data_IF_533544209148
#
_entry.id   IF_533544209148
#
_cell.length_a   1.000
_cell.length_b   1.000
_cell.length_c   1.000
_cell.angle_alpha   90.00
_cell.angle_beta   90.00
_cell.angle_gamma   90.00
#
_symmetry.space_group_name_H-M   'P 1'
#
loop_
_entity.id
_entity.type
_entity.pdbx_description
1 polymer ?
2 non-polymer ?
#
# COMPACT_ATOMS: atom_id res chain seq x y z
N UNK A 11 -9.19 3.31 26.78
CA UNK A 11 -10.31 2.89 25.95
C UNK A 11 -9.83 2.49 24.55
N UNK A 12 -9.75 3.49 23.66
CA UNK A 12 -9.28 3.24 22.30
C UNK A 12 -7.77 3.00 22.26
N UNK A 13 -7.07 3.34 23.35
CA UNK A 13 -5.62 3.31 23.33
C UNK A 13 -5.10 1.88 23.20
N UNK A 14 -5.69 0.94 23.94
CA UNK A 14 -5.16 -0.42 23.96
C UNK A 14 -5.25 -1.09 22.59
N UNK A 15 -6.41 -1.16 21.93
CA UNK A 15 -6.45 -1.77 20.60
C UNK A 15 -5.59 -1.06 19.57
N UNK A 16 -5.53 0.27 19.60
CA UNK A 16 -4.68 1.02 18.69
C UNK A 16 -3.20 0.73 18.87
N UNK A 17 -2.72 0.67 20.11
CA UNK A 17 -1.31 0.36 20.35
C UNK A 17 -0.98 -1.05 19.88
N UNK A 18 -1.83 -2.03 20.17
CA UNK A 18 -1.56 -3.40 19.75
C UNK A 18 -1.55 -3.51 18.24
N UNK A 19 -2.53 -2.88 17.57
CA UNK A 19 -2.55 -2.95 16.12
C UNK A 19 -1.39 -2.19 15.49
N UNK A 20 -0.98 -1.08 16.10
CA UNK A 20 0.18 -0.35 15.59
C UNK A 20 1.46 -1.18 15.74
N UNK A 21 1.60 -1.89 16.87
CA UNK A 21 2.75 -2.78 17.03
C UNK A 21 2.71 -3.90 16.01
N UNK A 22 1.53 -4.48 15.77
CA UNK A 22 1.40 -5.53 14.78
C UNK A 22 1.78 -5.04 13.39
N UNK A 23 1.25 -3.87 12.99
CA UNK A 23 1.55 -3.32 11.68
C UNK A 23 2.95 -2.79 11.55
N UNK A 24 3.62 -2.49 12.66
CA UNK A 24 5.01 -2.10 12.62
C UNK A 24 5.91 -3.30 12.45
N UNK A 25 5.74 -4.32 13.29
CA UNK A 25 6.59 -5.50 13.20
C UNK A 25 6.25 -6.37 12.00
N UNK A 26 5.05 -6.21 11.43
CA UNK A 26 4.71 -6.92 10.20
C UNK A 26 5.21 -6.21 8.95
N UNK A 27 5.45 -4.90 9.02
CA UNK A 27 5.98 -4.16 7.89
C UNK A 27 7.43 -3.76 8.05
N UNK A 28 8.03 -4.00 9.23
CA UNK A 28 9.46 -3.80 9.42
C UNK A 28 10.17 -4.97 8.75
N UNK A 29 10.33 -4.85 7.43
CA UNK A 29 10.85 -5.92 6.59
C UNK A 29 12.17 -5.47 5.96
N UNK A 30 13.32 -5.80 6.57
CA UNK A 30 14.61 -5.40 5.98
C UNK A 30 14.86 -6.03 4.61
N UNK A 31 14.22 -7.14 4.31
CA UNK A 31 14.53 -7.78 3.03
C UNK A 31 13.69 -7.16 1.93
N UNK A 32 12.79 -6.25 2.24
CA UNK A 32 11.93 -5.78 1.13
C UNK A 32 12.74 -5.05 0.06
N UNK A 33 13.66 -4.13 0.35
CA UNK A 33 14.41 -3.51 -0.69
C UNK A 33 15.28 -4.57 -1.36
N UNK A 34 16.11 -5.27 -0.58
CA UNK A 34 17.03 -6.24 -1.15
C UNK A 34 16.25 -7.53 -1.30
N UNK A 35 15.14 -7.53 -2.05
CA UNK A 35 14.38 -8.76 -2.23
C UNK A 35 14.94 -9.31 -3.53
N UNK A 36 15.05 -8.47 -4.56
CA UNK A 36 15.57 -8.89 -5.85
C UNK A 36 17.03 -9.34 -5.73
N UNK A 37 17.92 -8.59 -5.07
CA UNK A 37 19.29 -9.11 -4.87
C UNK A 37 19.33 -10.42 -4.11
N UNK A 38 18.43 -10.63 -3.15
CA UNK A 38 18.43 -11.89 -2.40
C UNK A 38 18.14 -13.07 -3.30
N UNK A 39 17.05 -13.01 -4.06
CA UNK A 39 16.57 -14.14 -4.84
C UNK A 39 16.93 -13.99 -6.32
N UNK A 40 18.06 -13.33 -6.59
CA UNK A 40 18.64 -13.38 -7.93
C UNK A 40 20.16 -13.50 -7.88
N UNK A 41 20.75 -13.76 -6.71
CA UNK A 41 22.18 -13.87 -6.58
C UNK A 41 22.62 -15.24 -6.12
N UNK A 42 23.74 -15.31 -5.42
CA UNK A 42 24.25 -16.63 -4.99
C UNK A 42 23.30 -17.38 -4.07
N UNK A 43 22.40 -16.69 -3.38
CA UNK A 43 21.50 -17.37 -2.46
C UNK A 43 20.49 -18.26 -3.20
N UNK A 44 19.99 -17.80 -4.34
CA UNK A 44 18.95 -18.51 -5.08
C UNK A 44 19.26 -18.73 -6.54
N UNK A 45 20.03 -17.84 -7.15
CA UNK A 45 20.30 -17.85 -8.60
C UNK A 45 19.01 -18.00 -9.41
N UNK A 46 17.95 -17.31 -9.02
CA UNK A 46 16.72 -17.22 -9.84
C UNK A 46 17.13 -16.32 -10.99
N UNK A 47 16.69 -16.64 -12.20
CA UNK A 47 17.07 -15.82 -13.38
C UNK A 47 16.21 -14.55 -13.42
N UNK A 48 16.63 -13.50 -14.10
CA UNK A 48 15.78 -12.29 -14.08
C UNK A 48 14.62 -12.51 -15.04
N UNK A 49 14.81 -13.40 -16.01
CA UNK A 49 13.76 -13.83 -16.93
C UNK A 49 12.67 -14.65 -16.23
N UNK A 50 13.05 -15.56 -15.35
CA UNK A 50 12.09 -16.36 -14.58
C UNK A 50 11.57 -15.63 -13.35
N UNK A 51 12.05 -14.42 -13.09
CA UNK A 51 11.75 -13.76 -11.82
C UNK A 51 10.54 -12.85 -11.97
N UNK A 52 10.54 -12.02 -13.02
CA UNK A 52 9.44 -11.10 -13.27
C UNK A 52 8.41 -11.63 -14.25
N UNK A 53 8.69 -12.78 -14.89
CA UNK A 53 7.74 -13.39 -15.81
C UNK A 53 7.09 -14.64 -15.25
N UNK A 54 7.62 -15.22 -14.18
CA UNK A 54 7.06 -16.44 -13.61
C UNK A 54 6.77 -16.34 -12.11
N UNK A 55 7.58 -15.61 -11.36
CA UNK A 55 7.41 -15.54 -9.91
C UNK A 55 6.54 -14.35 -9.54
N UNK A 56 6.98 -13.15 -9.93
CA UNK A 56 6.23 -11.93 -9.57
C UNK A 56 4.82 -11.88 -10.11
N UNK A 57 4.52 -12.24 -11.37
CA UNK A 57 3.13 -12.13 -11.84
C UNK A 57 2.14 -12.98 -11.07
N UNK A 58 2.60 -14.02 -10.38
CA UNK A 58 1.71 -14.81 -9.54
C UNK A 58 1.15 -13.97 -8.41
N UNK A 59 1.90 -12.95 -7.97
CA UNK A 59 1.45 -12.14 -6.85
C UNK A 59 0.16 -11.40 -7.16
N UNK A 60 0.05 -10.82 -8.36
CA UNK A 60 -1.14 -10.06 -8.69
C UNK A 60 -2.38 -10.96 -8.78
N UNK A 61 -2.23 -12.13 -9.41
CA UNK A 61 -3.35 -13.05 -9.50
C UNK A 61 -3.77 -13.56 -8.13
N UNK A 62 -2.81 -13.91 -7.29
CA UNK A 62 -3.15 -14.36 -5.94
C UNK A 62 -3.79 -13.23 -5.14
N UNK A 63 -3.30 -12.00 -5.33
CA UNK A 63 -3.88 -10.84 -4.67
C UNK A 63 -5.34 -10.68 -5.05
N UNK A 64 -5.65 -10.82 -6.34
CA UNK A 64 -7.04 -10.68 -6.79
C UNK A 64 -7.92 -11.79 -6.22
N UNK A 65 -7.50 -13.06 -6.41
CA UNK A 65 -8.35 -14.19 -6.02
C UNK A 65 -8.40 -14.39 -4.51
N UNK A 66 -7.54 -13.72 -3.75
CA UNK A 66 -7.65 -13.74 -2.31
C UNK A 66 -8.31 -12.50 -1.73
N UNK A 67 -8.29 -11.38 -2.47
CA UNK A 67 -9.12 -10.24 -2.11
C UNK A 67 -10.59 -10.58 -2.27
N UNK A 68 -10.90 -11.49 -3.17
CA UNK A 68 -12.32 -11.89 -3.34
C UNK A 68 -12.95 -12.43 -2.04
N UNK A 69 -12.41 -13.37 -1.23
CA UNK A 69 -13.04 -13.66 0.03
C UNK A 69 -12.92 -12.50 1.01
N UNK A 70 -11.72 -11.96 1.17
CA UNK A 70 -11.39 -10.89 2.18
C UNK A 70 -12.42 -9.77 2.32
N UNK A 71 -13.08 -9.28 1.27
CA UNK A 71 -14.13 -8.31 1.57
C UNK A 71 -15.49 -8.96 1.73
N UNK A 72 -15.68 -10.16 1.18
CA UNK A 72 -16.94 -10.87 1.37
C UNK A 72 -17.05 -11.40 2.80
N UNK A 73 -15.96 -11.93 3.35
CA UNK A 73 -16.02 -12.72 4.57
C UNK A 73 -15.27 -12.11 5.76
N UNK A 74 -14.60 -10.97 5.57
CA UNK A 74 -13.87 -10.39 6.69
C UNK A 74 -14.81 -9.80 7.73
N UNK A 75 -15.89 -9.13 7.29
CA UNK A 75 -16.83 -8.54 8.23
C UNK A 75 -17.51 -9.59 9.08
N UNK A 76 -17.85 -10.74 8.50
CA UNK A 76 -18.56 -11.78 9.24
C UNK A 76 -17.68 -12.38 10.32
N UNK A 77 -16.38 -12.50 10.09
CA UNK A 77 -15.48 -13.18 11.02
C UNK A 77 -14.89 -12.19 12.01
N UNK A 78 -15.36 -10.93 11.96
CA UNK A 78 -14.99 -9.89 12.91
C UNK A 78 -13.50 -9.53 12.85
N UNK A 79 -12.90 -9.66 11.67
CA UNK A 79 -11.66 -8.97 11.29
C UNK A 79 -10.40 -9.50 11.97
N UNK A 80 -10.53 -10.33 13.00
CA UNK A 80 -9.34 -10.87 13.64
C UNK A 80 -8.79 -12.12 12.95
N UNK A 81 -9.59 -13.14 12.62
CA UNK A 81 -9.01 -14.32 11.97
C UNK A 81 -8.31 -14.00 10.66
N UNK A 82 -8.78 -12.98 9.93
CA UNK A 82 -8.07 -12.60 8.71
C UNK A 82 -6.74 -11.96 9.06
N UNK A 83 -6.69 -11.14 10.11
CA UNK A 83 -5.41 -10.61 10.59
C UNK A 83 -4.51 -11.74 11.06
N UNK A 84 -5.06 -12.68 11.82
CA UNK A 84 -4.29 -13.84 12.26
C UNK A 84 -3.80 -14.64 11.05
N UNK A 85 -4.65 -14.80 10.04
CA UNK A 85 -4.24 -15.42 8.79
C UNK A 85 -3.11 -14.67 8.11
N UNK A 86 -3.07 -13.33 8.22
CA UNK A 86 -1.92 -12.58 7.72
C UNK A 86 -0.67 -12.88 8.54
N UNK A 87 -0.80 -12.99 9.86
CA UNK A 87 0.35 -13.33 10.68
C UNK A 87 0.93 -14.68 10.36
N UNK A 88 0.07 -15.69 10.17
CA UNK A 88 0.53 -17.00 9.73
C UNK A 88 1.10 -16.98 8.32
N UNK A 89 0.46 -16.28 7.38
CA UNK A 89 0.98 -16.16 6.04
C UNK A 89 2.29 -15.37 5.98
N UNK A 90 2.49 -14.41 6.87
CA UNK A 90 3.80 -13.78 7.01
C UNK A 90 4.86 -14.79 7.40
N UNK A 91 4.55 -15.65 8.38
CA UNK A 91 5.51 -16.67 8.80
C UNK A 91 5.76 -17.67 7.69
N UNK A 92 4.70 -18.14 7.04
CA UNK A 92 4.86 -19.08 5.92
C UNK A 92 5.58 -18.46 4.73
N UNK A 93 5.25 -17.23 4.34
CA UNK A 93 5.92 -16.59 3.22
C UNK A 93 7.41 -16.47 3.43
N UNK A 94 7.83 -15.96 4.59
CA UNK A 94 9.25 -15.74 4.80
C UNK A 94 9.99 -17.01 5.19
N UNK A 95 9.28 -18.00 5.74
CA UNK A 95 9.89 -19.31 5.92
C UNK A 95 10.15 -19.98 4.57
N UNK A 96 9.24 -19.80 3.62
CA UNK A 96 9.40 -20.43 2.31
C UNK A 96 10.45 -19.68 1.49
N UNK A 97 10.48 -18.35 1.61
CA UNK A 97 11.57 -17.58 1.01
C UNK A 97 12.91 -17.98 1.62
N UNK A 98 12.93 -18.17 2.94
CA UNK A 98 14.16 -18.39 3.68
C UNK A 98 14.70 -19.81 3.44
N UNK A 99 13.80 -20.77 3.20
CA UNK A 99 14.16 -22.17 3.07
C UNK A 99 13.59 -22.80 1.81
N UNK A 100 13.43 -22.02 0.74
CA UNK A 100 12.88 -22.55 -0.49
C UNK A 100 13.80 -22.43 -1.67
N UNK A 101 13.74 -23.41 -2.58
CA UNK A 101 14.58 -23.45 -3.77
C UNK A 101 13.71 -23.76 -4.97
N UNK A 102 14.00 -23.11 -6.09
CA UNK A 102 13.28 -23.35 -7.32
C UNK A 102 12.21 -22.31 -7.61
N UNK A 103 11.82 -22.25 -8.88
CA UNK A 103 10.81 -21.29 -9.32
C UNK A 103 9.44 -21.66 -8.76
N UNK A 104 9.13 -22.96 -8.68
CA UNK A 104 7.81 -23.38 -8.21
C UNK A 104 7.58 -22.95 -6.77
N UNK A 105 8.61 -23.04 -5.93
CA UNK A 105 8.50 -22.62 -4.54
C UNK A 105 8.23 -21.12 -4.39
N UNK A 106 8.90 -20.28 -5.19
CA UNK A 106 8.72 -18.84 -5.06
C UNK A 106 7.38 -18.39 -5.60
N UNK A 107 6.78 -19.16 -6.52
CA UNK A 107 5.40 -18.88 -6.88
C UNK A 107 4.46 -19.06 -5.70
N UNK A 108 4.68 -20.11 -4.91
CA UNK A 108 3.93 -20.31 -3.67
C UNK A 108 4.22 -19.18 -2.68
N UNK A 109 5.47 -18.72 -2.64
CA UNK A 109 5.82 -17.55 -1.82
C UNK A 109 4.99 -16.34 -2.23
N UNK A 110 4.91 -16.13 -3.53
CA UNK A 110 4.13 -14.99 -4.05
C UNK A 110 2.70 -15.20 -3.58
N UNK A 111 2.11 -16.36 -3.81
CA UNK A 111 0.75 -16.67 -3.41
C UNK A 111 0.49 -16.28 -1.97
N UNK A 112 1.38 -16.69 -1.06
CA UNK A 112 1.20 -16.33 0.34
C UNK A 112 1.40 -14.84 0.58
N UNK A 113 2.22 -14.17 -0.21
CA UNK A 113 2.33 -12.71 -0.11
C UNK A 113 1.03 -12.03 -0.52
N UNK A 114 0.39 -12.54 -1.58
CA UNK A 114 -0.91 -12.02 -1.96
C UNK A 114 -1.94 -12.21 -0.86
N UNK A 115 -1.90 -13.37 -0.20
CA UNK A 115 -2.75 -13.58 0.97
C UNK A 115 -2.44 -12.56 2.06
N UNK A 116 -1.15 -12.30 2.29
CA UNK A 116 -0.71 -11.32 3.28
C UNK A 116 -1.33 -9.95 3.02
N UNK A 117 -1.28 -9.50 1.77
CA UNK A 117 -1.81 -8.17 1.47
C UNK A 117 -3.34 -8.13 1.49
N UNK A 118 -4.00 -9.14 0.94
CA UNK A 118 -5.45 -9.22 1.02
C UNK A 118 -5.91 -9.22 2.47
N UNK A 119 -5.09 -9.73 3.39
CA UNK A 119 -5.44 -9.65 4.80
C UNK A 119 -4.97 -8.36 5.46
N UNK A 120 -3.99 -7.67 4.86
CA UNK A 120 -3.63 -6.35 5.38
C UNK A 120 -4.77 -5.37 5.15
N UNK A 121 -5.60 -5.62 4.13
CA UNK A 121 -6.84 -4.86 4.00
C UNK A 121 -7.69 -5.01 5.26
N UNK A 122 -7.84 -6.26 5.74
CA UNK A 122 -8.57 -6.49 6.98
C UNK A 122 -7.87 -5.86 8.17
N UNK A 123 -6.53 -5.83 8.15
CA UNK A 123 -5.78 -5.12 9.18
C UNK A 123 -6.21 -3.66 9.24
N UNK A 124 -6.35 -3.02 8.08
CA UNK A 124 -6.78 -1.63 8.05
C UNK A 124 -8.20 -1.46 8.58
N UNK A 125 -9.09 -2.41 8.23
CA UNK A 125 -10.49 -2.25 8.65
C UNK A 125 -10.71 -2.56 10.13
N UNK A 126 -9.85 -3.41 10.71
CA UNK A 126 -10.13 -3.95 12.05
C UNK A 126 -10.18 -2.85 13.10
N UNK A 127 -9.27 -1.88 13.03
CA UNK A 127 -9.23 -0.87 14.09
C UNK A 127 -10.49 -0.02 14.06
N UNK A 128 -11.03 0.26 12.87
CA UNK A 128 -12.32 0.92 12.79
C UNK A 128 -13.42 0.03 13.37
N UNK A 129 -13.25 -1.28 13.25
CA UNK A 129 -14.27 -2.18 13.79
C UNK A 129 -14.35 -2.15 15.31
N UNK A 130 -13.31 -1.65 16.00
CA UNK A 130 -13.24 -1.79 17.45
C UNK A 130 -13.36 -0.47 18.21
N UNK A 131 -13.10 0.67 17.58
CA UNK A 131 -13.09 1.95 18.27
C UNK A 131 -14.33 2.74 17.88
N UNK A 132 -14.67 3.72 18.73
CA UNK A 132 -15.81 4.58 18.48
C UNK A 132 -15.48 5.55 17.33
N UNK A 133 -16.50 6.03 16.63
CA UNK A 133 -16.23 6.94 15.49
C UNK A 133 -15.52 8.23 15.89
N UNK A 134 -15.65 8.65 17.15
CA UNK A 134 -15.03 9.90 17.58
C UNK A 134 -13.52 9.88 17.39
N UNK A 135 -12.90 8.71 17.54
CA UNK A 135 -11.47 8.56 17.37
C UNK A 135 -11.07 8.20 15.94
N UNK A 136 -12.06 7.98 15.05
CA UNK A 136 -11.78 7.43 13.72
C UNK A 136 -10.75 8.25 12.97
N UNK A 137 -10.68 9.56 13.23
CA UNK A 137 -9.64 10.37 12.60
C UNK A 137 -8.27 10.00 13.15
N UNK A 138 -8.06 10.20 14.46
CA UNK A 138 -6.75 10.02 15.06
C UNK A 138 -6.17 8.67 14.69
N UNK A 139 -6.84 7.62 15.14
CA UNK A 139 -6.49 6.23 14.86
C UNK A 139 -6.05 6.09 13.42
N UNK A 140 -6.88 6.59 12.50
CA UNK A 140 -6.59 6.46 11.07
C UNK A 140 -5.14 6.79 10.79
N UNK A 141 -4.76 8.05 11.03
CA UNK A 141 -3.40 8.45 10.74
C UNK A 141 -2.41 7.54 11.41
N UNK A 142 -2.58 7.33 12.72
CA UNK A 142 -1.63 6.54 13.48
C UNK A 142 -1.41 5.21 12.78
N UNK A 143 -2.50 4.51 12.45
CA UNK A 143 -2.37 3.21 11.82
C UNK A 143 -1.51 3.32 10.57
N UNK A 144 -1.95 4.13 9.61
CA UNK A 144 -1.19 4.27 8.38
C UNK A 144 0.23 4.70 8.69
N UNK A 145 0.37 5.68 9.59
CA UNK A 145 1.70 6.19 9.91
C UNK A 145 2.62 5.06 10.30
N UNK A 146 2.17 4.20 11.24
CA UNK A 146 3.08 3.19 11.76
C UNK A 146 3.55 2.30 10.64
N UNK A 147 2.64 1.89 9.74
CA UNK A 147 3.04 1.03 8.64
C UNK A 147 4.14 1.70 7.83
N UNK A 148 3.91 2.95 7.42
CA UNK A 148 4.92 3.67 6.67
C UNK A 148 6.19 3.78 7.48
N UNK A 149 6.06 4.15 8.76
CA UNK A 149 7.24 4.25 9.61
C UNK A 149 7.99 2.93 9.62
N UNK A 150 7.24 1.84 9.80
CA UNK A 150 7.86 0.52 9.80
C UNK A 150 8.70 0.35 8.55
N UNK A 151 8.11 0.61 7.38
CA UNK A 151 8.83 0.46 6.14
C UNK A 151 10.13 1.25 6.19
N UNK A 152 10.03 2.54 6.53
CA UNK A 152 11.22 3.37 6.60
C UNK A 152 12.25 2.74 7.51
N UNK A 153 11.82 2.36 8.72
CA UNK A 153 12.72 1.69 9.65
C UNK A 153 13.40 0.52 8.96
N UNK A 154 12.60 -0.43 8.47
CA UNK A 154 13.18 -1.58 7.79
C UNK A 154 14.15 -1.14 6.72
N UNK A 155 13.71 -0.21 5.87
CA UNK A 155 14.56 0.29 4.79
C UNK A 155 15.91 0.71 5.35
N UNK A 156 15.91 1.69 6.27
CA UNK A 156 17.18 2.19 6.76
C UNK A 156 17.92 1.07 7.46
N UNK A 157 17.21 0.25 8.24
CA UNK A 157 17.85 -0.86 8.92
C UNK A 157 18.57 -1.74 7.91
N UNK A 158 17.86 -2.09 6.83
CA UNK A 158 18.47 -2.91 5.79
C UNK A 158 19.78 -2.28 5.33
N UNK A 159 19.73 -1.00 4.96
CA UNK A 159 20.94 -0.35 4.47
C UNK A 159 22.02 -0.37 5.53
N UNK A 160 21.65 -0.09 6.79
CA UNK A 160 22.63 -0.15 7.85
C UNK A 160 23.24 -1.53 7.94
N UNK A 161 22.40 -2.56 7.90
CA UNK A 161 22.88 -3.93 8.03
C UNK A 161 23.68 -4.36 6.82
N UNK A 162 23.61 -3.60 5.72
CA UNK A 162 24.45 -3.91 4.57
C UNK A 162 25.70 -3.03 4.56
N UNK A 163 25.69 -1.92 5.29
CA UNK A 163 26.79 -0.97 5.21
C UNK A 163 27.74 -1.02 6.39
N UNK A 164 27.27 -1.40 7.58
CA UNK A 164 28.13 -1.46 8.75
C UNK A 164 28.30 -2.84 9.34
N UNK A 165 27.46 -3.81 8.97
CA UNK A 165 27.59 -5.17 9.47
C UNK A 165 27.95 -6.18 8.39
N UNK A 166 27.91 -5.79 7.12
CA UNK A 166 28.19 -6.69 6.00
C UNK A 166 27.33 -7.95 6.09
N UNK A 167 26.07 -7.75 6.47
CA UNK A 167 25.13 -8.84 6.72
C UNK A 167 24.48 -9.26 5.41
N UNK A 168 24.51 -10.57 5.12
CA UNK A 168 24.01 -11.08 3.87
C UNK A 168 22.49 -10.92 3.78
N UNK A 169 21.97 -11.01 2.56
CA UNK A 169 20.53 -10.92 2.34
C UNK A 169 19.80 -12.06 3.04
N UNK A 170 20.46 -13.21 3.20
CA UNK A 170 19.87 -14.32 3.92
C UNK A 170 19.54 -13.93 5.36
N UNK A 171 20.47 -13.27 6.03
CA UNK A 171 20.21 -12.88 7.42
C UNK A 171 19.26 -11.69 7.48
N UNK A 172 19.19 -10.87 6.43
CA UNK A 172 18.15 -9.86 6.36
C UNK A 172 16.78 -10.50 6.31
N UNK A 173 16.63 -11.59 5.53
CA UNK A 173 15.38 -12.32 5.52
C UNK A 173 15.12 -13.02 6.85
N UNK A 174 16.17 -13.48 7.53
CA UNK A 174 16.00 -14.07 8.85
C UNK A 174 15.44 -13.03 9.82
N UNK A 175 15.99 -11.81 9.78
CA UNK A 175 15.50 -10.74 10.63
C UNK A 175 14.07 -10.36 10.25
N UNK A 176 13.76 -10.39 8.96
CA UNK A 176 12.39 -10.15 8.51
C UNK A 176 11.42 -11.18 9.08
N UNK A 177 11.82 -12.46 9.05
CA UNK A 177 10.99 -13.51 9.64
C UNK A 177 10.83 -13.31 11.13
N UNK A 178 11.90 -12.92 11.82
CA UNK A 178 11.81 -12.66 13.25
C UNK A 178 10.86 -11.51 13.54
N UNK A 179 10.89 -10.48 12.69
CA UNK A 179 10.00 -9.33 12.89
C UNK A 179 8.54 -9.72 12.65
N UNK A 180 8.26 -10.43 11.55
CA UNK A 180 6.88 -10.78 11.25
C UNK A 180 6.35 -11.86 12.18
N UNK A 181 7.23 -12.60 12.86
CA UNK A 181 6.77 -13.55 13.85
C UNK A 181 6.34 -12.88 15.14
N UNK A 182 7.02 -11.80 15.53
CA UNK A 182 6.57 -11.00 16.67
C UNK A 182 5.23 -10.33 16.35
N UNK A 183 5.06 -9.93 15.09
CA UNK A 183 3.78 -9.37 14.66
C UNK A 183 2.65 -10.38 14.85
N UNK A 184 2.93 -11.67 14.61
CA UNK A 184 1.94 -12.69 14.86
C UNK A 184 1.55 -12.74 16.32
N UNK A 185 2.53 -12.65 17.22
CA UNK A 185 2.24 -12.65 18.65
C UNK A 185 1.41 -11.44 19.04
N UNK A 186 1.73 -10.28 18.48
CA UNK A 186 0.92 -9.08 18.76
C UNK A 186 -0.50 -9.22 18.21
N UNK A 187 -0.65 -9.85 17.06
CA UNK A 187 -1.98 -10.07 16.50
C UNK A 187 -2.79 -11.06 17.34
N UNK A 188 -2.10 -12.00 18.00
CA UNK A 188 -2.80 -12.90 18.90
C UNK A 188 -3.43 -12.16 20.07
N UNK A 189 -2.85 -11.02 20.46
CA UNK A 189 -3.33 -10.24 21.59
C UNK A 189 -4.34 -9.16 21.19
N UNK A 190 -4.69 -9.09 19.91
CA UNK A 190 -5.65 -8.08 19.47
C UNK A 190 -7.01 -8.35 20.09
N UNK A 191 -7.66 -7.33 20.66
CA UNK A 191 -9.01 -7.53 21.21
C UNK A 191 -9.99 -7.95 20.12
N UNK A 192 -10.86 -8.89 20.47
CA UNK A 192 -11.85 -9.37 19.51
C UNK A 192 -12.99 -8.36 19.40
N UNK A 193 -13.30 -7.88 18.20
CA UNK A 193 -14.43 -6.95 18.05
C UNK A 193 -15.74 -7.58 18.47
N UNK A 194 -16.62 -6.76 19.03
CA UNK A 194 -17.92 -7.24 19.45
C UNK A 194 -18.77 -7.60 18.23
N UNK A 195 -19.69 -8.55 18.44
CA UNK A 195 -20.55 -8.99 17.37
C UNK A 195 -21.48 -7.87 16.91
N UNK A 196 -21.79 -7.87 15.62
CA UNK A 196 -22.65 -6.85 15.04
C UNK A 196 -24.10 -7.03 15.47
N UNK A 261 -30.15 -14.80 -2.29
CA UNK A 261 -29.06 -15.37 -3.08
C UNK A 261 -27.99 -14.32 -3.34
N UNK A 262 -27.42 -14.35 -4.55
CA UNK A 262 -26.36 -13.41 -4.89
C UNK A 262 -26.89 -11.99 -4.98
N UNK A 263 -27.99 -11.80 -5.72
CA UNK A 263 -28.47 -10.44 -6.02
C UNK A 263 -28.80 -9.69 -4.74
N UNK A 264 -29.39 -10.39 -3.76
CA UNK A 264 -29.65 -9.78 -2.46
C UNK A 264 -28.40 -9.13 -1.90
N UNK A 265 -27.29 -9.88 -1.88
CA UNK A 265 -26.02 -9.33 -1.44
C UNK A 265 -25.68 -8.06 -2.21
N UNK A 266 -25.84 -8.09 -3.53
CA UNK A 266 -25.58 -6.90 -4.34
C UNK A 266 -26.39 -5.72 -3.81
N UNK A 267 -27.67 -5.93 -3.53
CA UNK A 267 -28.50 -4.84 -3.01
C UNK A 267 -27.94 -4.32 -1.69
N UNK A 268 -27.48 -5.20 -0.80
CA UNK A 268 -26.83 -4.74 0.42
C UNK A 268 -25.65 -3.84 0.10
N UNK A 269 -24.84 -4.23 -0.89
CA UNK A 269 -23.72 -3.39 -1.31
C UNK A 269 -24.22 -2.01 -1.73
N UNK A 270 -25.35 -1.97 -2.44
CA UNK A 270 -25.90 -0.69 -2.87
C UNK A 270 -26.26 0.18 -1.67
N UNK A 271 -26.75 -0.43 -0.59
CA UNK A 271 -27.05 0.34 0.61
C UNK A 271 -25.77 0.74 1.34
N UNK A 272 -24.69 -0.02 1.14
CA UNK A 272 -23.45 0.25 1.85
C UNK A 272 -22.70 1.42 1.23
N UNK A 273 -22.79 1.57 -0.09
CA UNK A 273 -22.06 2.60 -0.83
C UNK A 273 -22.85 3.88 -1.04
N UNK A 274 -24.15 3.80 -0.70
CA UNK A 274 -25.15 4.89 -0.89
C UNK A 274 -24.69 6.25 -0.36
N UNK A 275 -23.70 6.28 0.54
CA UNK A 275 -23.25 7.59 1.07
C UNK A 275 -22.69 8.44 -0.08
N UNK A 276 -23.10 9.71 -0.15
CA UNK A 276 -22.67 10.63 -1.24
C UNK A 276 -21.16 10.88 -1.17
N UNK A 277 -20.63 11.06 0.05
CA UNK A 277 -19.19 11.34 0.25
C UNK A 277 -18.40 10.03 0.43
N UNK A 278 -19.02 8.89 0.11
CA UNK A 278 -18.31 7.61 0.28
C UNK A 278 -18.33 6.90 -1.07
N UNK A 279 -19.08 7.39 -2.05
CA UNK A 279 -19.10 6.75 -3.38
C UNK A 279 -18.22 7.57 -4.30
N UNK A 280 -17.85 8.72 -3.75
CA UNK A 280 -16.92 9.75 -4.19
C UNK A 280 -15.51 9.56 -3.63
N UNK A 281 -15.38 9.42 -2.30
CA UNK A 281 -14.08 9.09 -1.73
C UNK A 281 -13.61 7.72 -2.19
N UNK A 282 -14.54 6.77 -2.32
CA UNK A 282 -14.18 5.46 -2.85
C UNK A 282 -13.76 5.54 -4.32
N UNK A 283 -14.43 6.37 -5.12
CA UNK A 283 -14.03 6.54 -6.50
C UNK A 283 -12.64 7.13 -6.60
N UNK A 284 -12.30 8.07 -5.72
CA UNK A 284 -10.91 8.52 -5.67
C UNK A 284 -9.97 7.40 -5.27
N UNK A 285 -10.34 6.61 -4.25
CA UNK A 285 -9.51 5.51 -3.80
C UNK A 285 -9.30 4.50 -4.91
N UNK A 286 -10.35 4.17 -5.66
CA UNK A 286 -10.23 3.18 -6.71
C UNK A 286 -9.24 3.59 -7.79
N UNK A 287 -9.21 4.88 -8.14
CA UNK A 287 -8.41 5.29 -9.28
C UNK A 287 -7.06 5.87 -8.89
N UNK A 288 -6.95 6.48 -7.72
CA UNK A 288 -5.68 7.07 -7.30
C UNK A 288 -4.63 6.05 -6.90
N UNK A 289 -5.00 5.02 -6.13
CA UNK A 289 -4.01 4.06 -5.67
C UNK A 289 -3.48 3.16 -6.78
N UNK A 290 -4.25 2.95 -7.85
CA UNK A 290 -3.71 2.22 -8.99
C UNK A 290 -2.51 2.96 -9.60
N UNK A 291 -2.69 4.24 -9.90
CA UNK A 291 -1.58 5.05 -10.37
C UNK A 291 -0.46 5.16 -9.35
N UNK A 292 -0.81 5.21 -8.06
CA UNK A 292 0.22 5.28 -7.03
C UNK A 292 1.08 4.02 -7.01
N UNK A 293 0.43 2.87 -7.13
CA UNK A 293 1.13 1.56 -7.18
C UNK A 293 2.05 1.57 -8.41
N UNK A 294 1.50 1.99 -9.56
CA UNK A 294 2.29 2.06 -10.79
C UNK A 294 3.54 2.91 -10.59
N UNK A 295 3.38 4.08 -9.96
CA UNK A 295 4.52 4.93 -9.69
C UNK A 295 5.51 4.23 -8.76
N UNK A 296 4.99 3.54 -7.74
CA UNK A 296 5.86 2.80 -6.83
C UNK A 296 6.69 1.77 -7.59
N UNK A 297 6.04 1.04 -8.50
CA UNK A 297 6.75 -0.01 -9.23
C UNK A 297 7.81 0.56 -10.17
N UNK A 298 7.47 1.62 -10.92
CA UNK A 298 8.38 2.03 -11.98
C UNK A 298 9.14 3.32 -11.67
N UNK A 299 9.09 3.81 -10.44
CA UNK A 299 9.91 4.97 -10.10
C UNK A 299 11.39 4.59 -10.03
N UNK A 300 11.71 3.36 -9.63
CA UNK A 300 13.09 2.90 -9.68
C UNK A 300 13.61 2.90 -11.12
N UNK A 301 12.78 2.42 -12.05
CA UNK A 301 13.17 2.40 -13.46
C UNK A 301 13.34 3.82 -13.98
N UNK A 302 12.44 4.73 -13.58
CA UNK A 302 12.56 6.12 -13.97
C UNK A 302 13.88 6.72 -13.47
N UNK A 303 14.22 6.45 -12.22
CA UNK A 303 15.47 6.99 -11.66
C UNK A 303 16.69 6.41 -12.37
N UNK A 304 16.66 5.11 -12.67
CA UNK A 304 17.77 4.50 -13.39
C UNK A 304 17.92 5.12 -14.78
N UNK A 305 16.80 5.35 -15.46
CA UNK A 305 16.87 5.99 -16.78
C UNK A 305 17.40 7.42 -16.69
N UNK A 306 16.94 8.20 -15.71
CA UNK A 306 17.33 9.60 -15.63
C UNK A 306 18.80 9.78 -15.28
N UNK A 307 19.28 9.00 -14.32
CA UNK A 307 20.70 9.16 -13.95
C UNK A 307 21.30 7.76 -13.84
N UNK A 308 21.90 7.22 -14.93
CA UNK A 308 22.52 5.92 -14.85
C UNK A 308 23.82 6.08 -14.03
N UNK A 309 23.93 5.32 -12.95
CA UNK A 309 25.08 5.40 -12.02
C UNK A 309 25.24 4.06 -11.30
N UNK A 310 26.32 3.90 -10.53
CA UNK A 310 26.60 2.63 -9.80
C UNK A 310 26.17 2.72 -8.33
N UNK A 311 25.48 3.81 -7.94
CA UNK A 311 25.04 3.95 -6.53
C UNK A 311 23.52 3.81 -6.37
N UNK A 312 22.83 3.21 -7.34
CA UNK A 312 21.35 3.05 -7.27
C UNK A 312 20.98 2.24 -6.03
N UNK A 313 21.73 1.21 -5.68
CA UNK A 313 21.37 0.37 -4.51
C UNK A 313 21.31 1.18 -3.21
N UNK A 314 22.30 2.04 -2.95
CA UNK A 314 22.29 2.83 -1.67
C UNK A 314 21.48 4.11 -1.81
N UNK A 315 21.16 4.55 -3.03
CA UNK A 315 20.46 5.85 -3.14
C UNK A 315 18.99 5.70 -3.40
N UNK A 316 18.63 5.00 -4.47
CA UNK A 316 17.25 4.89 -4.92
C UNK A 316 16.33 4.45 -3.79
N UNK A 317 16.54 3.23 -3.28
CA UNK A 317 15.74 2.76 -2.17
C UNK A 317 15.81 3.70 -0.98
N UNK A 318 16.99 4.32 -0.80
CA UNK A 318 17.26 5.32 0.27
C UNK A 318 16.43 6.57 0.07
N UNK A 319 16.20 7.02 -1.16
CA UNK A 319 15.33 8.17 -1.53
C UNK A 319 13.86 7.75 -1.48
N UNK A 320 13.59 6.45 -1.44
CA UNK A 320 12.23 5.96 -1.21
C UNK A 320 12.10 5.58 0.25
N UNK A 321 13.14 5.68 1.06
CA UNK A 321 12.98 5.37 2.50
C UNK A 321 12.47 6.64 3.14
N UNK A 322 13.04 7.79 2.79
CA UNK A 322 12.63 9.09 3.30
C UNK A 322 11.30 9.49 2.68
N UNK A 323 11.08 9.14 1.42
CA UNK A 323 9.77 9.37 0.82
C UNK A 323 8.69 8.70 1.63
N UNK A 324 8.87 7.42 1.94
CA UNK A 324 7.92 6.73 2.80
C UNK A 324 7.83 7.42 4.15
N UNK A 325 8.97 7.85 4.69
CA UNK A 325 8.95 8.58 5.96
C UNK A 325 8.10 9.82 5.84
N UNK A 326 8.23 10.55 4.72
CA UNK A 326 7.36 11.70 4.51
C UNK A 326 5.90 11.29 4.54
N UNK A 327 5.56 10.22 3.83
CA UNK A 327 4.20 9.72 3.90
C UNK A 327 3.78 9.46 5.33
N UNK A 328 4.68 8.86 6.11
CA UNK A 328 4.39 8.59 7.51
C UNK A 328 3.95 9.85 8.22
N UNK A 329 4.81 10.88 8.18
CA UNK A 329 4.51 12.19 8.82
C UNK A 329 3.16 12.67 8.29
N UNK A 330 2.95 12.59 6.96
CA UNK A 330 1.71 13.01 6.35
C UNK A 330 0.54 12.29 6.97
N UNK A 331 0.64 10.96 7.12
CA UNK A 331 -0.38 10.22 7.83
C UNK A 331 -0.50 10.72 9.27
N UNK A 332 0.63 10.90 9.93
CA UNK A 332 0.60 11.42 11.29
C UNK A 332 0.08 12.85 11.32
N UNK A 333 0.10 13.55 10.19
CA UNK A 333 -0.53 14.87 10.14
C UNK A 333 -2.04 14.76 10.29
N UNK A 334 -2.64 13.71 9.74
CA UNK A 334 -4.09 13.56 9.83
C UNK A 334 -4.50 13.24 11.27
N UNK A 335 -3.81 12.30 11.90
CA UNK A 335 -4.21 11.87 13.22
C UNK A 335 -4.03 12.93 14.29
N UNK A 336 -2.89 13.64 14.26
CA UNK A 336 -2.55 14.53 15.37
C UNK A 336 -3.42 15.78 15.39
N UNK A 337 -3.39 16.56 14.31
CA UNK A 337 -4.11 17.83 14.31
C UNK A 337 -5.61 17.58 14.30
N UNK A 338 -6.35 18.50 14.91
CA UNK A 338 -7.81 18.39 15.02
C UNK A 338 -8.42 19.38 14.03
N UNK A 339 -8.62 18.92 12.79
CA UNK A 339 -9.20 19.73 11.73
C UNK A 339 -10.44 19.00 11.23
N UNK A 340 -11.55 19.75 11.11
CA UNK A 340 -12.82 19.18 10.61
C UNK A 340 -12.63 18.79 9.15
N UNK A 341 -12.46 17.49 8.88
CA UNK A 341 -12.25 17.01 7.52
C UNK A 341 -13.54 16.86 6.72
N UNK A 342 -14.70 17.00 7.37
CA UNK A 342 -15.96 16.78 6.67
C UNK A 342 -16.23 17.80 5.58
N UNK A 343 -15.74 19.04 5.73
CA UNK A 343 -15.93 20.08 4.74
C UNK A 343 -14.64 20.51 4.06
N UNK A 344 -13.49 20.27 4.71
CA UNK A 344 -12.21 20.41 4.02
C UNK A 344 -11.88 19.17 3.20
N UNK A 345 -12.69 18.12 3.28
CA UNK A 345 -12.37 16.89 2.58
C UNK A 345 -12.28 17.06 1.08
N UNK A 346 -13.27 17.71 0.49
CA UNK A 346 -13.22 18.00 -0.94
C UNK A 346 -12.11 18.98 -1.29
N UNK A 347 -11.95 20.03 -0.50
CA UNK A 347 -10.91 21.02 -0.78
C UNK A 347 -9.52 20.40 -0.68
N UNK A 348 -9.26 19.66 0.40
CA UNK A 348 -7.99 18.97 0.53
C UNK A 348 -7.79 17.92 -0.56
N UNK A 349 -8.85 17.20 -0.91
CA UNK A 349 -8.76 16.22 -1.99
C UNK A 349 -8.29 16.89 -3.27
N UNK A 350 -8.93 17.99 -3.66
CA UNK A 350 -8.58 18.61 -4.93
C UNK A 350 -7.19 19.23 -4.87
N UNK A 351 -6.82 19.85 -3.74
CA UNK A 351 -5.51 20.48 -3.65
C UNK A 351 -4.40 19.43 -3.70
N UNK A 352 -4.54 18.36 -2.93
CA UNK A 352 -3.47 17.36 -2.93
C UNK A 352 -3.51 16.46 -4.15
N UNK A 353 -4.64 16.38 -4.86
CA UNK A 353 -4.66 15.68 -6.13
C UNK A 353 -3.94 16.48 -7.20
N UNK A 354 -4.17 17.80 -7.26
CA UNK A 354 -3.40 18.59 -8.21
C UNK A 354 -1.93 18.64 -7.79
N UNK A 355 -1.65 18.52 -6.49
CA UNK A 355 -0.26 18.39 -6.04
C UNK A 355 0.36 17.09 -6.56
N UNK A 356 -0.37 15.98 -6.49
CA UNK A 356 0.12 14.73 -7.06
C UNK A 356 0.36 14.86 -8.55
N UNK A 357 -0.55 15.48 -9.28
CA UNK A 357 -0.37 15.67 -10.72
C UNK A 357 0.86 16.51 -11.01
N UNK A 358 1.03 17.63 -10.30
CA UNK A 358 2.17 18.48 -10.53
C UNK A 358 3.49 17.81 -10.16
N UNK A 359 3.47 16.99 -9.11
CA UNK A 359 4.68 16.28 -8.72
C UNK A 359 5.04 15.20 -9.74
N UNK A 360 4.05 14.48 -10.26
CA UNK A 360 4.34 13.48 -11.29
C UNK A 360 4.85 14.13 -12.56
N UNK A 361 4.29 15.28 -12.94
CA UNK A 361 4.84 16.01 -14.08
C UNK A 361 6.23 16.54 -13.78
N UNK A 362 6.52 16.86 -12.51
CA UNK A 362 7.83 17.34 -12.11
C UNK A 362 8.88 16.24 -12.31
N UNK A 363 8.53 15.00 -11.97
CA UNK A 363 9.47 13.90 -12.11
C UNK A 363 9.82 13.66 -13.57
N UNK A 364 8.83 13.73 -14.45
CA UNK A 364 9.06 13.42 -15.86
C UNK A 364 9.86 14.52 -16.57
N UNK A 365 9.51 15.79 -16.34
CA UNK A 365 10.00 16.87 -17.19
C UNK A 365 11.41 17.33 -16.84
N UNK A 366 11.88 17.09 -15.62
CA UNK A 366 13.21 17.56 -15.23
C UNK A 366 14.25 16.47 -15.40
N UNK A 367 15.34 16.84 -16.07
CA UNK A 367 16.49 15.95 -16.25
C UNK A 367 17.51 16.12 -15.13
N UNK A 368 17.04 16.01 -13.90
CA UNK A 368 17.89 16.14 -12.73
C UNK A 368 17.29 15.29 -11.62
N UNK A 369 18.01 14.23 -11.23
CA UNK A 369 17.46 13.27 -10.27
C UNK A 369 17.26 13.89 -8.89
N UNK A 370 17.94 14.99 -8.58
CA UNK A 370 17.72 15.64 -7.29
C UNK A 370 16.34 16.30 -7.23
N UNK A 371 15.90 16.90 -8.33
CA UNK A 371 14.54 17.43 -8.38
C UNK A 371 13.49 16.34 -8.50
N UNK A 372 13.81 15.26 -9.21
CA UNK A 372 12.88 14.13 -9.31
C UNK A 372 12.69 13.44 -7.97
N UNK A 373 13.74 13.38 -7.15
CA UNK A 373 13.61 12.82 -5.81
C UNK A 373 12.65 13.65 -4.96
N UNK A 374 12.78 14.97 -5.01
CA UNK A 374 11.86 15.84 -4.28
C UNK A 374 10.45 15.71 -4.81
N UNK A 375 10.30 15.60 -6.13
CA UNK A 375 8.97 15.38 -6.70
C UNK A 375 8.33 14.10 -6.22
N UNK A 376 9.11 13.01 -6.18
CA UNK A 376 8.60 11.75 -5.67
C UNK A 376 8.24 11.84 -4.20
N UNK A 377 9.07 12.54 -3.41
CA UNK A 377 8.77 12.72 -2.00
C UNK A 377 7.45 13.47 -1.81
N UNK A 378 7.26 14.55 -2.58
CA UNK A 378 6.02 15.32 -2.50
C UNK A 378 4.83 14.46 -2.91
N UNK A 379 4.99 13.70 -3.99
CA UNK A 379 3.89 12.86 -4.48
C UNK A 379 3.52 11.82 -3.43
N UNK A 380 4.50 11.14 -2.85
CA UNK A 380 4.23 10.11 -1.86
C UNK A 380 3.59 10.69 -0.61
N UNK A 381 4.11 11.83 -0.14
CA UNK A 381 3.56 12.44 1.06
C UNK A 381 2.12 12.89 0.84
N UNK A 382 1.85 13.57 -0.27
CA UNK A 382 0.50 14.04 -0.54
C UNK A 382 -0.45 12.87 -0.75
N UNK A 383 -0.01 11.82 -1.45
CA UNK A 383 -0.84 10.63 -1.58
C UNK A 383 -1.14 9.98 -0.24
N UNK A 384 -0.13 9.85 0.62
CA UNK A 384 -0.37 9.19 1.90
C UNK A 384 -1.34 9.98 2.76
N UNK A 385 -1.17 11.30 2.78
CA UNK A 385 -2.12 12.16 3.49
C UNK A 385 -3.53 12.03 2.91
N UNK A 386 -3.64 12.03 1.58
CA UNK A 386 -4.94 11.94 0.94
C UNK A 386 -5.60 10.59 1.21
N UNK A 387 -4.83 9.50 1.16
CA UNK A 387 -5.42 8.19 1.38
C UNK A 387 -5.81 8.01 2.84
N UNK A 388 -5.04 8.60 3.77
CA UNK A 388 -5.45 8.58 5.17
C UNK A 388 -6.77 9.31 5.35
N UNK A 389 -6.90 10.49 4.72
CA UNK A 389 -8.17 11.21 4.78
C UNK A 389 -9.29 10.38 4.17
N UNK A 390 -9.01 9.71 3.05
CA UNK A 390 -10.03 8.91 2.38
C UNK A 390 -10.51 7.77 3.26
N UNK A 391 -9.57 7.04 3.87
CA UNK A 391 -9.94 5.93 4.74
C UNK A 391 -10.73 6.43 5.95
N UNK A 392 -10.30 7.54 6.54
CA UNK A 392 -11.03 8.11 7.68
C UNK A 392 -12.45 8.50 7.29
N UNK A 393 -12.60 9.22 6.17
CA UNK A 393 -13.91 9.71 5.77
C UNK A 393 -14.82 8.56 5.33
N UNK A 394 -14.25 7.50 4.78
CA UNK A 394 -15.06 6.32 4.47
C UNK A 394 -15.50 5.64 5.76
N UNK A 395 -14.61 5.59 6.76
CA UNK A 395 -14.96 4.94 8.02
C UNK A 395 -16.09 5.67 8.73
N UNK A 396 -16.00 7.00 8.84
CA UNK A 396 -17.02 7.73 9.59
C UNK A 396 -18.34 7.75 8.85
N UNK A 397 -18.32 7.94 7.53
CA UNK A 397 -19.54 8.10 6.75
C UNK A 397 -20.14 6.78 6.30
N UNK A 398 -19.52 5.65 6.66
CA UNK A 398 -20.02 4.36 6.18
C UNK A 398 -21.39 4.04 6.75
N UNK A 399 -21.59 4.28 8.04
CA UNK A 399 -22.80 4.01 8.82
C UNK A 399 -23.26 2.55 8.72
N UNK A 400 -22.41 1.65 8.24
CA UNK A 400 -22.64 0.21 8.28
C UNK A 400 -21.35 -0.42 8.80
N UNK A 401 -21.44 -1.66 9.30
CA UNK A 401 -20.29 -2.37 9.83
C UNK A 401 -19.34 -2.87 8.74
N UNK A 402 -19.69 -2.69 7.47
CA UNK A 402 -18.92 -3.26 6.37
C UNK A 402 -17.65 -2.45 6.11
N UNK A 403 -16.78 -2.33 7.11
CA UNK A 403 -15.54 -1.59 6.95
C UNK A 403 -14.59 -2.28 5.97
N UNK A 404 -14.43 -3.59 6.10
CA UNK A 404 -13.57 -4.33 5.19
C UNK A 404 -14.20 -4.60 3.85
N UNK A 405 -15.52 -4.53 3.75
CA UNK A 405 -16.17 -4.66 2.45
C UNK A 405 -15.88 -3.46 1.57
N UNK A 406 -15.98 -2.25 2.13
CA UNK A 406 -15.66 -1.05 1.34
C UNK A 406 -14.16 -0.97 1.09
N UNK A 407 -13.33 -1.20 2.10
CA UNK A 407 -11.89 -1.20 1.90
C UNK A 407 -11.45 -2.31 0.95
N UNK A 408 -12.00 -3.51 1.12
CA UNK A 408 -11.63 -4.62 0.25
C UNK A 408 -12.07 -4.39 -1.18
N UNK A 409 -13.30 -3.90 -1.38
CA UNK A 409 -13.79 -3.67 -2.74
C UNK A 409 -13.02 -2.53 -3.39
N UNK A 410 -12.72 -1.47 -2.63
CA UNK A 410 -11.92 -0.37 -3.17
C UNK A 410 -10.54 -0.86 -3.59
N UNK A 411 -9.89 -1.65 -2.73
CA UNK A 411 -8.57 -2.18 -3.06
C UNK A 411 -8.61 -3.12 -4.25
N UNK A 412 -9.62 -3.98 -4.34
CA UNK A 412 -9.76 -4.88 -5.47
C UNK A 412 -10.02 -4.15 -6.78
N UNK A 413 -10.91 -3.15 -6.77
CA UNK A 413 -11.16 -2.38 -7.98
C UNK A 413 -9.92 -1.59 -8.37
N UNK A 414 -9.20 -1.03 -7.38
CA UNK A 414 -7.97 -0.31 -7.67
C UNK A 414 -6.92 -1.22 -8.29
N UNK A 415 -6.80 -2.45 -7.78
CA UNK A 415 -5.84 -3.37 -8.34
C UNK A 415 -6.25 -3.85 -9.72
N UNK A 416 -7.56 -3.99 -9.96
CA UNK A 416 -8.03 -4.31 -11.31
C UNK A 416 -7.69 -3.20 -12.28
N UNK A 417 -7.91 -1.94 -11.88
CA UNK A 417 -7.56 -0.80 -12.74
C UNK A 417 -6.06 -0.76 -12.96
N UNK A 418 -5.27 -1.01 -11.92
CA UNK A 418 -3.82 -1.01 -12.06
C UNK A 418 -3.37 -2.09 -13.02
N UNK A 419 -3.95 -3.29 -12.94
CA UNK A 419 -3.59 -4.36 -13.85
C UNK A 419 -3.95 -4.01 -15.28
N UNK A 420 -5.15 -3.50 -15.51
CA UNK A 420 -5.57 -3.14 -16.87
C UNK A 420 -4.67 -2.05 -17.44
N UNK A 421 -4.39 -1.02 -16.65
CA UNK A 421 -3.60 0.09 -17.16
C UNK A 421 -2.12 -0.26 -17.31
N UNK A 422 -1.58 -1.13 -16.46
CA UNK A 422 -0.21 -1.60 -16.68
C UNK A 422 -0.15 -2.53 -17.88
N UNK A 423 -1.26 -3.19 -18.22
CA UNK A 423 -1.30 -3.98 -19.44
C UNK A 423 -1.25 -3.07 -20.66
N UNK A 424 -2.06 -2.01 -20.66
CA UNK A 424 -2.12 -1.17 -21.86
C UNK A 424 -0.82 -0.36 -22.01
N UNK A 425 -0.29 0.17 -20.91
CA UNK A 425 0.79 1.15 -21.06
C UNK A 425 2.19 0.55 -21.10
N UNK A 426 2.48 -0.48 -20.31
CA UNK A 426 3.88 -0.90 -20.14
C UNK A 426 4.10 -2.31 -20.64
N UNK A 427 3.03 -3.05 -20.90
CA UNK A 427 3.16 -4.42 -21.39
C UNK A 427 3.55 -4.40 -22.87
N UNK A 428 4.28 -5.43 -23.28
CA UNK A 428 4.78 -5.49 -24.65
C UNK A 428 3.65 -5.53 -25.66
N UNK A 429 2.59 -6.29 -25.39
CA UNK A 429 1.46 -6.37 -26.30
C UNK A 429 0.62 -5.10 -26.30
N UNK A 430 0.84 -4.19 -25.36
CA UNK A 430 0.11 -2.94 -25.33
C UNK A 430 0.88 -1.81 -25.97
N UNK A 431 0.90 -0.65 -25.31
CA UNK A 431 1.66 0.49 -25.84
C UNK A 431 3.17 0.27 -25.77
N UNK A 432 3.65 -0.45 -24.76
CA UNK A 432 5.09 -0.69 -24.57
C UNK A 432 5.84 0.64 -24.47
N UNK A 433 5.26 1.58 -23.74
CA UNK A 433 5.87 2.90 -23.59
C UNK A 433 7.10 2.81 -22.72
N UNK A 434 8.19 3.48 -23.09
CA UNK A 434 9.37 3.53 -22.21
C UNK A 434 9.07 4.38 -20.98
N UNK A 435 9.97 4.28 -20.00
CA UNK A 435 9.77 5.02 -18.75
C UNK A 435 9.95 6.52 -18.96
N UNK A 436 10.47 6.93 -20.11
CA UNK A 436 10.54 8.35 -20.42
C UNK A 436 9.14 8.96 -20.55
N UNK A 437 8.24 8.26 -21.25
CA UNK A 437 6.87 8.72 -21.41
C UNK A 437 5.92 8.09 -20.39
N UNK A 438 6.38 7.07 -19.66
CA UNK A 438 5.52 6.39 -18.70
C UNK A 438 5.04 7.34 -17.62
N UNK A 439 5.95 8.16 -17.08
CA UNK A 439 5.55 9.09 -16.04
C UNK A 439 4.82 10.30 -16.57
N UNK A 440 5.01 10.66 -17.84
CA UNK A 440 4.11 11.62 -18.46
C UNK A 440 2.69 11.08 -18.50
N UNK A 441 2.54 9.80 -18.85
CA UNK A 441 1.22 9.17 -18.85
C UNK A 441 0.65 9.13 -17.44
N UNK A 442 1.47 8.80 -16.45
CA UNK A 442 1.00 8.75 -15.07
C UNK A 442 0.58 10.14 -14.57
N UNK A 443 1.36 11.16 -14.91
CA UNK A 443 1.00 12.51 -14.55
C UNK A 443 -0.28 12.97 -15.22
N UNK A 444 -0.46 12.59 -16.49
CA UNK A 444 -1.72 12.90 -17.16
C UNK A 444 -2.90 12.18 -16.51
N UNK A 445 -2.68 10.93 -16.09
CA UNK A 445 -3.73 10.18 -15.41
C UNK A 445 -4.13 10.84 -14.10
N UNK A 446 -3.14 11.25 -13.31
CA UNK A 446 -3.45 11.92 -12.04
C UNK A 446 -4.04 13.31 -12.26
N UNK A 447 -3.47 13.99 -13.23
CA UNK A 447 -4.00 15.29 -13.66
C UNK A 447 -5.46 15.00 -13.95
N UNK A 448 -5.80 13.92 -14.65
CA UNK A 448 -7.23 13.61 -14.93
C UNK A 448 -8.01 13.40 -13.62
N UNK A 449 -7.48 12.68 -12.63
CA UNK A 449 -8.22 12.49 -11.35
C UNK A 449 -8.39 13.85 -10.70
N UNK A 450 -7.34 14.66 -10.69
CA UNK A 450 -7.46 16.00 -10.08
C UNK A 450 -8.48 16.78 -10.88
N UNK A 451 -8.45 16.72 -12.19
CA UNK A 451 -9.39 17.49 -13.01
C UNK A 451 -10.80 17.06 -12.71
N UNK A 452 -11.08 15.77 -12.61
CA UNK A 452 -12.50 15.37 -12.36
C UNK A 452 -12.91 15.90 -10.99
N UNK A 453 -12.09 15.70 -9.97
CA UNK A 453 -12.54 16.20 -8.65
C UNK A 453 -12.64 17.72 -8.67
N UNK A 454 -11.70 18.39 -9.30
CA UNK A 454 -11.70 19.87 -9.32
C UNK A 454 -12.98 20.36 -10.00
N UNK A 455 -13.31 19.81 -11.17
CA UNK A 455 -14.50 20.29 -11.90
C UNK A 455 -15.77 19.95 -11.11
N UNK A 456 -15.82 18.76 -10.52
CA UNK A 456 -17.04 18.38 -9.77
C UNK A 456 -17.19 19.35 -8.60
N UNK A 457 -16.11 19.64 -7.89
CA UNK A 457 -16.19 20.54 -6.72
C UNK A 457 -16.62 21.93 -7.17
N UNK A 458 -16.06 22.40 -8.28
CA UNK A 458 -16.36 23.75 -8.82
C UNK A 458 -17.84 23.85 -9.17
N UNK A 459 -18.41 22.78 -9.73
CA UNK A 459 -19.86 22.81 -10.08
C UNK A 459 -20.72 22.93 -8.82
N UNK A 460 -20.51 22.06 -7.83
CA UNK A 460 -21.28 22.00 -6.60
C UNK A 460 -21.41 23.39 -5.98
N UNK A 461 -20.32 24.14 -5.94
CA UNK A 461 -20.33 25.49 -5.38
C UNK A 461 -20.96 26.48 -6.35
#
# INVERSE_FOLDING_TARGET
MDCYRTSLSSSWIYPTVILCLFGFFSMMRPSEPFLIPYLSGPDKNLTSAEITNEIFPVWTYSYLVLLLPVFVLTDYVRYKPVIILQGISFIITWLLLLFGQGVKTMQVVEFFYGMVTAAEVAYYAYIYSVVSPEHYQRVSGYCRSVTLAAYTAGSVLAQLLVSLANMSYFYLNVISLASVSVAFLFSLFLPMPKKSMFFHAKPSREIKKSSSVNPVLEETHEGEAPGCEEQKPTSEILSTSGKLNKGQLNSLKPSNVTVDVFVQWFQDLKECYSSKRLFYWSLWWAFATAGFNQVLNYVQILWDYKAPSQDSSIYNGAVEAIATFGGAVAAFAVGYVKVNWDLLGELALVVFSVVNAGSLFLMHYTANIWACYAGYLIFKSSYMLLITIAVFQIAVNLNVERYALVFGINTFIALVIQTIMTVIVVDQRGLNLPVSIQFLVYGSYFAVIAGIFLMRSMYITYSTKSQKDVQSPAPSENPDVSHPEEESNIIMSTKL
#
